data_IF_514543389504
#
_entry.id   IF_514543389504
#
_cell.length_a   1.000
_cell.length_b   1.000
_cell.length_c   1.000
_cell.angle_alpha   90.00
_cell.angle_beta   90.00
_cell.angle_gamma   90.00
#
_symmetry.space_group_name_H-M   'P 1'
#
loop_
_entity.id
_entity.type
_entity.pdbx_description
1 polymer ?
#
# COMPACT_ATOMS: atom_id res chain seq x y z
N UNK A 1 18.75 8.08 -0.83
CA UNK A 1 18.02 8.46 -1.12
C UNK A 1 16.10 8.14 -0.07
N UNK A 2 15.64 8.44 0.30
CA UNK A 2 14.60 8.01 1.04
C UNK A 2 13.70 7.83 0.41
N UNK A 3 12.85 7.04 0.51
CA UNK A 3 12.05 5.91 -0.10
C UNK A 3 10.79 6.73 -0.23
N UNK A 4 10.26 6.84 -1.62
CA UNK A 4 9.15 7.46 -2.15
C UNK A 4 7.79 7.43 -1.09
N UNK A 5 6.79 8.25 -0.88
CA UNK A 5 5.70 8.60 -0.33
C UNK A 5 5.15 9.43 -0.79
N UNK A 6 3.97 9.29 -1.31
CA UNK A 6 2.80 9.99 -1.67
C UNK A 6 1.40 10.11 -0.94
N UNK A 7 0.78 11.15 -0.40
CA UNK A 7 -0.14 11.31 0.15
C UNK A 7 -1.46 11.23 -0.64
N UNK A 8 -2.02 10.04 0.01
CA UNK A 8 -3.69 9.70 -0.46
C UNK A 8 -4.72 11.43 -0.10
N UNK A 9 -5.54 11.48 -1.39
CA UNK A 9 -6.03 12.97 -1.34
C UNK A 9 -7.53 12.24 -0.48
N UNK A 10 -7.96 11.23 -0.80
CA UNK A 10 -9.04 10.41 0.11
C UNK A 10 -8.79 9.51 0.30
N UNK A 11 -9.88 8.84 1.50
CA UNK A 11 -9.89 7.42 2.01
C UNK A 11 -9.97 6.62 1.33
N UNK A 12 -10.66 6.58 0.14
CA UNK A 12 -10.34 5.85 -1.04
C UNK A 12 -9.24 5.11 -2.05
N UNK A 13 -7.90 6.24 -1.70
CA UNK A 13 -7.27 6.65 -2.47
C UNK A 13 -5.84 5.60 -1.96
N UNK A 14 -6.17 4.96 -0.79
CA UNK A 14 -5.32 4.15 -0.44
C UNK A 14 -4.24 3.12 -1.53
N UNK A 15 -4.79 2.35 -1.94
CA UNK A 15 -4.94 1.30 -3.44
C UNK A 15 -3.87 2.17 -4.59
N UNK A 16 -4.18 2.93 -5.38
CA UNK A 16 -4.18 3.93 -6.25
C UNK A 16 -2.74 5.31 -5.83
N UNK A 17 -2.52 4.85 -4.70
CA UNK A 17 -1.44 5.96 -4.05
C UNK A 17 -0.43 4.68 -3.70
N UNK A 18 -0.48 3.87 -2.93
CA UNK A 18 0.57 2.73 -2.87
C UNK A 18 0.71 2.28 -4.16
N UNK A 19 -0.10 2.33 -5.47
CA UNK A 19 0.37 1.84 -7.06
C UNK A 19 1.19 2.88 -7.66
N UNK A 20 1.20 4.03 -7.24
CA UNK A 20 1.75 5.35 -7.49
C UNK A 20 3.07 5.04 -7.05
N UNK A 21 3.52 5.35 -5.35
CA UNK A 21 4.43 5.17 -4.90
C UNK A 21 5.49 4.01 -5.53
N UNK A 22 5.10 2.65 -5.62
CA UNK A 22 5.81 1.32 -6.64
C UNK A 22 6.52 1.72 -7.73
N UNK A 23 5.40 2.42 -8.78
CA UNK A 23 5.23 3.05 -10.13
C UNK A 23 7.00 4.22 -10.03
N UNK A 24 6.81 4.85 -8.94
CA UNK A 24 7.46 6.19 -9.00
C UNK A 24 9.26 5.73 -8.27
N UNK A 25 9.10 4.11 -7.38
CA UNK A 25 10.15 3.83 -7.20
C UNK A 25 11.05 2.92 -8.07
N UNK A 26 10.03 2.64 -9.50
CA UNK A 26 10.65 1.86 -10.37
C UNK A 26 11.24 3.36 -11.66
N UNK A 27 11.04 4.36 -11.22
CA UNK A 27 11.22 5.33 -11.90
C UNK A 27 10.06 5.64 -12.82
N UNK A 28 8.80 5.55 -12.88
CA UNK A 28 7.76 5.80 -14.22
C UNK A 28 6.23 6.47 -12.85
N UNK A 29 6.78 7.92 -13.14
CA UNK A 29 5.93 9.11 -12.87
C UNK A 29 4.13 8.65 -13.13
N UNK A 30 3.85 8.00 -12.43
CA UNK A 30 2.40 7.91 -13.06
C UNK A 30 1.11 9.07 -12.38
N UNK A 31 0.34 9.62 -12.86
CA UNK A 31 -0.46 10.97 -11.83
C UNK A 31 -1.67 9.88 -11.30
N UNK A 32 -2.32 10.07 -10.17
CA UNK A 32 -2.98 9.83 -9.23
C UNK A 32 -4.74 9.84 -9.78
N UNK A 33 -5.12 10.91 -10.50
CA UNK A 33 -5.85 10.48 -11.74
C UNK A 33 -6.38 9.26 -12.53
N UNK A 34 -5.24 9.09 -13.05
CA UNK A 34 -5.13 8.27 -14.06
C UNK A 34 -4.91 6.55 -13.34
N UNK A 35 -4.56 6.75 -12.25
CA UNK A 35 -4.64 5.24 -11.82
C UNK A 35 -5.68 5.21 -10.49
N UNK A 36 -6.48 6.48 -10.21
CA UNK A 36 -8.30 5.98 -9.69
C UNK A 36 -9.10 5.68 -11.23
N UNK A 37 -9.14 5.93 -12.44
CA UNK A 37 -9.44 5.37 -13.16
C UNK A 37 -8.81 4.22 -13.89
N UNK A 38 -8.00 3.51 -13.58
CA UNK A 38 -7.44 2.14 -13.79
C UNK A 38 -7.79 1.61 -12.87
N UNK A 39 -7.89 1.63 -11.59
CA UNK A 39 -7.84 0.82 -10.22
C UNK A 39 -10.12 0.90 -10.22
N UNK A 40 -10.47 1.60 -11.20
CA UNK A 40 -12.02 1.21 -10.94
C UNK A 40 -12.62 1.36 -9.60
N UNK A 41 -12.05 2.29 -8.71
CA UNK A 41 -12.89 2.88 -7.51
C UNK A 41 -13.94 3.00 -7.42
N UNK A 42 -14.92 2.29 -6.78
CA UNK A 42 -16.21 2.57 -6.06
C UNK A 42 -16.46 3.23 -5.00
N UNK A 43 -17.53 3.07 -4.23
CA UNK A 43 -18.38 3.55 -2.99
C UNK A 43 -17.40 3.04 -2.66
N UNK A 44 -17.01 1.69 -1.78
CA UNK A 44 -16.63 0.85 -1.07
C UNK A 44 -14.94 1.61 -0.78
N UNK A 45 -14.26 2.01 -2.08
CA UNK A 45 -13.14 2.05 -2.22
C UNK A 45 -12.66 1.13 -3.10
N UNK A 46 -11.01 0.34 -3.33
CA UNK A 46 -10.41 -0.32 -4.21
C UNK A 46 -10.25 -1.59 -3.82
N UNK A 47 -10.15 -2.71 -4.72
CA UNK A 47 -9.99 -3.98 -4.12
C UNK A 47 -8.80 -4.19 -4.93
N UNK A 48 -8.11 -5.36 -3.84
CA UNK A 48 -6.57 -5.91 -4.65
C UNK A 48 -6.77 -6.56 -6.32
N UNK A 49 -7.70 -6.85 -6.47
CA UNK A 49 -7.63 -7.17 -7.80
C UNK A 49 -8.15 -5.72 -8.74
N UNK A 50 -8.68 -4.80 -8.70
CA UNK A 50 -8.70 -3.51 -9.17
C UNK A 50 -7.46 -2.65 -8.86
N UNK A 51 -6.52 -3.14 -7.92
CA UNK A 51 -5.05 -2.94 -7.86
C UNK A 51 -4.01 -2.94 -8.88
N UNK A 52 -4.56 -4.37 -8.82
CA UNK A 52 -3.87 -5.32 -9.74
C UNK A 52 -3.87 -4.96 -11.02
N UNK A 53 -5.28 -5.14 -11.74
CA UNK A 53 -5.46 -4.78 -12.97
C UNK A 53 -5.12 -3.22 -13.30
N UNK A 54 -4.75 -2.48 -12.41
CA UNK A 54 -3.98 -1.21 -12.71
C UNK A 54 -3.17 -1.69 -13.15
N UNK A 55 -2.49 -2.40 -11.96
CA UNK A 55 -0.72 -2.64 -12.13
C UNK A 55 -0.30 -2.61 -13.67
N UNK A 56 -1.10 -4.14 -14.23
CA UNK A 56 -0.59 -4.62 -15.48
C UNK A 56 -1.55 -3.86 -16.47
N UNK A 57 -1.95 -2.77 -16.40
CA UNK A 57 -2.30 -1.69 -17.35
C UNK A 57 -1.66 -0.74 -17.72
N UNK A 58 -0.58 -0.16 -16.75
CA UNK A 58 0.83 0.00 -16.66
C UNK A 58 2.00 -0.64 -16.97
N UNK A 59 2.03 -1.44 -17.22
CA UNK A 59 2.78 -2.94 -17.26
C UNK A 59 3.61 -3.60 -16.40
N UNK A 60 3.09 -3.89 -15.51
CA UNK A 60 3.71 -4.98 -14.47
C UNK A 60 3.01 -6.12 -14.37
N UNK A 61 3.46 -6.73 -13.94
CA UNK A 61 3.62 -8.29 -14.01
C UNK A 61 3.06 -8.31 -11.95
N UNK A 62 1.31 -9.06 -11.84
CA UNK A 62 1.23 -8.72 -10.81
C UNK A 62 1.19 -10.22 -10.19
N UNK A 63 1.12 -10.50 -9.01
CA UNK A 63 0.27 -12.28 -7.93
C UNK A 63 0.22 -11.39 -6.77
N UNK A 64 -1.17 -11.90 -6.61
CA UNK A 64 -2.21 -11.95 -5.35
C UNK A 64 -1.85 -12.92 -4.94
N UNK A 65 -1.28 -12.93 -3.47
CA UNK A 65 -0.82 -13.96 -2.93
C UNK A 65 -1.24 -13.78 -1.18
N UNK A 66 -1.90 -14.97 -0.67
CA UNK A 66 -2.06 -14.94 0.57
C UNK A 66 -0.80 -16.03 0.95
N UNK A 67 0.33 -15.02 1.91
CA UNK A 67 1.29 -15.90 2.31
C UNK A 67 1.59 -15.73 4.03
N UNK A 68 2.57 -16.61 4.84
CA UNK A 68 3.13 -16.05 5.65
C UNK A 68 3.92 -14.76 6.41
N UNK A 69 3.67 -14.99 7.20
CA UNK A 69 5.45 -13.82 7.66
C UNK A 69 6.57 -13.98 7.39
N UNK A 70 7.31 -15.94 7.35
CA UNK A 70 8.22 -16.06 6.70
C UNK A 70 8.61 -15.43 5.27
N UNK A 71 7.20 -16.15 4.66
CA UNK A 71 7.55 -15.75 3.14
C UNK A 71 8.23 -14.42 2.82
N UNK A 72 7.21 -13.80 3.22
CA UNK A 72 7.09 -12.42 3.27
C UNK A 72 8.49 -12.07 3.48
N UNK A 73 9.20 -11.94 4.65
CA UNK A 73 10.17 -11.74 4.85
C UNK A 73 11.36 -12.40 3.91
N UNK A 74 11.39 -14.01 3.42
CA UNK A 74 12.23 -14.64 2.83
C UNK A 74 12.14 -14.75 1.69
N UNK A 75 10.61 -14.91 0.76
CA UNK A 75 10.76 -15.35 -0.52
C UNK A 75 10.00 -13.51 -1.59
N UNK A 76 9.46 -12.95 -0.59
CA UNK A 76 8.89 -11.80 -1.63
C UNK A 76 9.88 -10.59 -1.95
N UNK A 77 9.55 -10.20 -2.98
CA UNK A 77 10.77 -9.18 -3.53
C UNK A 77 9.79 -7.78 -3.13
N UNK A 78 11.10 -6.93 -2.63
CA UNK A 78 10.11 -6.15 -2.15
C UNK A 78 10.59 -4.92 -3.00
N UNK A 79 9.74 -3.71 -3.27
CA UNK A 79 8.24 -3.66 -2.30
C UNK A 79 7.35 -4.14 -3.17
N UNK A 80 6.19 -4.62 -2.04
CA UNK A 80 5.07 -5.14 -2.14
C UNK A 80 3.48 -4.24 -1.63
N UNK A 81 2.43 -4.29 -2.39
CA UNK A 81 1.69 -3.87 -1.70
C UNK A 81 1.05 -4.55 -0.75
N UNK A 82 0.63 -4.65 0.37
CA UNK A 82 -0.40 -5.11 1.68
C UNK A 82 -1.40 -4.94 1.88
N UNK A 83 -2.58 -5.82 2.06
CA UNK A 83 -3.42 -5.46 2.82
C UNK A 83 -3.42 -4.94 4.42
N UNK A 84 -4.12 -4.12 4.76
CA UNK A 84 -3.52 -3.55 6.11
C UNK A 84 -4.73 -3.45 7.18
N UNK A 85 -5.10 -3.61 8.08
CA UNK A 85 -6.15 -3.72 9.02
C UNK A 85 -7.79 -3.91 8.18
N UNK A 86 -7.77 -4.89 7.13
CA UNK A 86 -8.66 -5.00 6.66
C UNK A 86 -9.41 -4.08 5.53
N UNK A 87 -9.00 -2.95 5.66
CA UNK A 87 -9.61 -2.00 4.38
C UNK A 87 -8.50 -0.68 3.95
N UNK A 88 -7.21 -1.13 4.13
CA UNK A 88 -6.71 -0.32 3.87
C UNK A 88 -5.54 -0.79 3.35
N UNK A 89 -4.27 -0.18 1.95
CA UNK A 89 -3.29 -0.49 1.32
C UNK A 89 -1.77 0.18 2.14
N UNK A 90 -0.91 -0.33 2.14
CA UNK A 90 0.45 -0.11 2.52
C UNK A 90 1.41 -0.42 1.46
N UNK A 91 2.29 0.42 1.25
CA UNK A 91 3.58 -0.76 0.70
C UNK A 91 4.78 -1.26 1.54
N UNK A 92 5.30 -2.11 1.84
CA UNK A 92 6.46 -3.12 2.63
C UNK A 92 7.25 -2.50 1.24
N UNK A 93 8.68 -1.97 2.06
CA UNK A 93 9.65 -1.75 1.34
C UNK A 93 10.68 -2.08 1.52
N UNK A 94 10.95 -2.33 2.80
CA UNK A 94 12.35 -3.03 3.62
C UNK A 94 12.16 -3.94 4.88
N UNK A 95 12.71 -5.14 4.45
CA UNK A 95 12.77 -5.30 6.05
C UNK A 95 13.91 -5.61 6.34
N UNK A 96 14.64 -5.88 7.67
CA UNK A 96 16.18 -5.90 8.06
C UNK A 96 15.66 -6.37 9.43
N UNK A 97 17.01 -7.34 9.75
CA UNK A 97 17.11 -7.97 10.93
C UNK A 97 18.72 -7.38 11.96
N UNK A 98 17.97 -6.88 13.38
CA UNK A 98 19.19 -5.97 13.66
C UNK A 98 18.57 -6.80 15.15
N UNK A 99 20.26 -6.76 16.44
CA UNK A 99 20.10 -7.35 17.29
C UNK A 99 19.00 -7.88 17.91
N UNK A 100 18.43 -9.28 17.52
CA UNK A 100 17.41 -10.26 17.31
C UNK A 100 16.12 -9.67 17.47
N UNK A 101 15.80 -9.02 16.37
CA UNK A 101 14.50 -8.25 16.04
C UNK A 101 14.62 -7.88 14.43
N UNK A 102 12.84 -8.11 14.20
CA UNK A 102 12.82 -7.99 12.67
C UNK A 102 12.61 -6.78 12.76
N UNK A 103 12.57 -5.41 11.99
CA UNK A 103 11.99 -4.39 11.70
C UNK A 103 11.56 -4.13 10.06
N UNK A 104 10.25 -3.58 10.21
CA UNK A 104 10.02 -3.72 8.51
C UNK A 104 9.62 -2.24 8.64
N UNK A 105 9.58 -1.59 7.23
CA UNK A 105 9.58 -0.09 6.39
C UNK A 105 8.54 -0.57 5.92
N UNK A 106 7.50 0.47 6.15
CA UNK A 106 6.16 0.91 5.39
C UNK A 106 5.89 2.28 5.10
N UNK A 107 5.43 2.37 3.57
CA UNK A 107 5.31 3.92 2.86
C UNK A 107 3.52 3.92 3.22
N UNK A 108 3.04 4.30 4.34
CA UNK A 108 1.66 4.60 4.44
C UNK A 108 1.12 5.61 3.62
N UNK A 109 -0.08 5.44 2.34
CA UNK A 109 -0.13 6.94 1.93
C UNK A 109 -0.78 7.87 3.01
N UNK A 110 -2.02 6.95 4.26
CA UNK A 110 -2.43 8.03 4.70
C UNK A 110 -1.33 8.39 6.09
N UNK A 111 -0.28 8.13 6.23
CA UNK A 111 0.42 8.83 7.59
C UNK A 111 1.25 8.89 6.71
N UNK A 112 2.66 8.45 6.17
CA UNK A 112 4.03 8.49 5.53
C UNK A 112 4.85 7.32 5.82
N UNK A 113 6.06 7.56 5.57
CA UNK A 113 7.21 6.81 6.01
C UNK A 113 7.23 5.85 7.59
N UNK A 114 6.74 4.82 8.23
CA UNK A 114 6.55 3.78 9.46
C UNK A 114 7.85 3.03 8.93
N UNK A 115 8.33 3.20 10.17
CA UNK A 115 8.58 1.97 10.79
C UNK A 115 8.06 1.10 12.14
N UNK A 116 7.77 -0.26 11.71
CA UNK A 116 7.32 -1.24 12.41
C UNK A 116 8.15 -2.36 13.06
N UNK A 117 7.64 -2.49 14.82
CA UNK A 117 8.56 -3.60 15.11
C UNK A 117 7.68 -5.06 14.85
N UNK A 118 8.11 -6.36 14.65
CA UNK A 118 8.21 -7.65 13.50
C UNK A 118 6.30 -7.78 14.79
N UNK A 119 6.33 -7.69 15.99
CA UNK A 119 5.04 -7.69 17.01
C UNK A 119 3.94 -6.65 15.81
N UNK A 120 3.97 -5.20 15.76
CA UNK A 120 2.99 -4.25 15.69
C UNK A 120 2.66 -4.43 14.26
N UNK A 121 3.73 -5.09 13.14
CA UNK A 121 3.67 -5.44 12.13
C UNK A 121 2.00 -6.33 11.85
N UNK A 122 2.65 -7.54 12.35
CA UNK A 122 1.90 -8.69 12.59
C UNK A 122 0.40 -8.59 13.04
N UNK A 123 0.30 -7.73 13.74
CA UNK A 123 -1.07 -7.08 14.29
C UNK A 123 -2.07 -6.42 13.59
N UNK A 124 -1.61 -5.71 13.07
CA UNK A 124 -2.01 -4.90 11.68
C UNK A 124 -2.25 -5.95 10.59
N UNK A 125 -0.96 -6.42 9.98
CA UNK A 125 -1.74 -7.41 9.09
C UNK A 125 -1.92 -8.53 8.79
N UNK A 126 -1.85 -9.23 9.82
CA UNK A 126 -2.58 -10.89 9.98
C UNK A 126 -4.07 -10.75 10.93
N UNK A 127 -4.68 -9.32 11.03
CA UNK A 127 -6.27 -8.97 11.37
C UNK A 127 -6.92 -8.97 9.78
N UNK A 128 -6.11 -9.22 9.03
CA UNK A 128 -7.10 -9.11 7.11
C UNK A 128 -7.50 -10.26 7.57
N UNK A 129 -7.12 -11.65 8.53
CA UNK A 129 -7.17 -13.21 8.46
C UNK A 129 -8.13 -13.59 9.37
N UNK A 130 -9.35 -14.39 9.23
CA UNK A 130 -9.91 -14.62 9.94
C UNK A 130 -9.88 -14.89 11.79
N UNK A 131 -10.83 -14.41 12.18
CA UNK A 131 -11.06 -14.34 13.71
C UNK A 131 -10.41 -15.44 14.53
N UNK A 132 -9.52 -15.33 15.05
CA UNK A 132 -8.65 -16.26 15.79
C UNK A 132 -9.33 -15.94 17.37
N UNK A 133 -10.53 -16.59 17.21
CA UNK A 133 -11.30 -16.44 18.38
C UNK A 133 -10.54 -16.56 19.81
N UNK A 134 -9.88 -15.31 20.30
CA UNK A 134 -9.01 -15.36 21.99
C UNK A 134 -10.08 -16.56 23.01
N UNK A 135 -11.43 -16.41 22.93
CA UNK A 135 -12.40 -16.64 23.53
C UNK A 135 -12.08 -18.22 23.98
N UNK A 136 -12.74 -18.74 22.65
CA UNK A 136 -12.06 -20.28 22.55
C UNK A 136 -11.19 -21.08 23.81
N UNK A 137 -9.75 -20.21 23.80
CA UNK A 137 -8.77 -20.39 24.92
C UNK A 137 -9.31 -20.09 25.87
N UNK A 138 -10.46 -18.97 26.75
CA UNK A 138 -10.87 -19.05 28.12
C UNK A 138 -11.76 -19.90 28.54
N UNK A 139 -11.95 -20.67 28.00
CA UNK A 139 -13.05 -21.56 28.10
C UNK A 139 -12.37 -22.97 28.91
N UNK A 140 -11.38 -23.28 28.19
CA UNK A 140 -10.58 -24.60 28.15
C UNK A 140 -9.41 -25.02 29.54
N UNK A 141 -9.06 -24.07 30.35
CA UNK A 141 -8.12 -23.73 31.27
C UNK A 141 -7.64 -25.28 32.77
N UNK A 142 -8.63 -25.91 31.95
CA UNK A 142 -8.32 -27.11 33.07
C UNK A 142 -7.17 -28.02 32.96
N UNK A 143 -5.52 -27.31 33.51
CA UNK A 143 -4.78 -28.73 33.47
C UNK A 143 -4.07 -28.43 32.54
N UNK A 144 -3.90 -27.34 31.37
CA UNK A 144 -2.76 -27.38 30.08
C UNK A 144 -1.41 -26.65 30.62
N UNK A 145 -0.27 -26.85 30.84
CA UNK A 145 0.95 -26.22 31.02
C UNK A 145 1.26 -25.12 30.52
N UNK A 146 1.49 -23.71 31.02
CA UNK A 146 1.29 -22.33 30.47
C UNK A 146 2.33 -22.61 28.80
N UNK A 147 3.42 -23.38 28.92
CA UNK A 147 4.57 -23.76 27.96
C UNK A 147 3.79 -24.02 26.61
N UNK A 148 3.07 -25.17 26.96
CA UNK A 148 2.11 -26.10 25.72
C UNK A 148 1.34 -24.71 25.31
N UNK A 149 0.06 -24.60 25.85
CA UNK A 149 -0.27 -22.85 25.45
C UNK A 149 0.14 -22.03 24.60
N UNK A 150 1.34 -21.67 25.28
CA UNK A 150 2.10 -20.68 24.37
C UNK A 150 2.61 -21.18 23.36
N UNK A 151 3.47 -22.56 22.97
CA UNK A 151 3.42 -23.56 21.52
C UNK A 151 2.22 -23.93 20.57
N UNK A 152 1.42 -23.86 21.26
CA UNK A 152 0.07 -23.45 20.23
C UNK A 152 -0.59 -22.31 19.92
N UNK A 153 -0.21 -21.37 20.75
CA UNK A 153 -0.74 -19.65 20.39
C UNK A 153 0.49 -19.58 19.68
N UNK A 154 1.80 -19.70 19.54
CA UNK A 154 3.44 -18.96 18.68
C UNK A 154 2.78 -20.32 17.42
N UNK A 155 2.42 -20.98 17.91
CA UNK A 155 2.63 -21.88 16.66
C UNK A 155 1.09 -21.59 15.30
N UNK A 156 -0.16 -21.13 16.14
CA UNK A 156 -1.01 -20.45 15.54
C UNK A 156 -0.98 -19.13 15.31
N UNK A 157 0.18 -18.44 15.43
CA UNK A 157 0.66 -17.33 14.89
C UNK A 157 1.71 -17.08 13.48
N UNK A 158 2.39 -18.65 13.74
CA UNK A 158 2.88 -19.01 12.43
C UNK A 158 2.29 -19.55 11.34
N UNK A 159 1.13 -20.13 11.43
CA UNK A 159 0.08 -20.63 10.40
C UNK A 159 -0.73 -18.93 9.84
N UNK A 160 -0.94 -18.19 10.51
CA UNK A 160 -1.60 -17.03 9.80
C UNK A 160 -0.84 -16.22 8.88
N UNK A 161 -2.12 -16.05 7.74
CA UNK A 161 -1.93 -15.95 6.18
C UNK A 161 -1.75 -14.28 6.02
N UNK A 162 -1.41 -13.67 6.04
CA UNK A 162 -1.72 -12.07 5.09
C UNK A 162 -1.22 -11.84 3.68
N UNK A 163 -2.32 -10.91 3.29
CA UNK A 163 -2.65 -10.75 2.39
C UNK A 163 -1.59 -9.84 1.45
N UNK A 164 -0.92 -10.53 -0.05
CA UNK A 164 0.43 -9.00 -0.28
C UNK A 164 0.15 -9.27 -1.61
N UNK A 165 -0.14 -8.12 -2.71
CA UNK A 165 0.15 -8.19 -3.85
C UNK A 165 1.46 -7.91 -4.62
N UNK A 166 2.24 -8.94 -4.75
CA UNK A 166 3.83 -8.50 -5.77
C UNK A 166 3.44 -7.87 -7.17
N UNK A 167 4.67 -6.94 -7.50
CA UNK A 167 4.75 -6.16 -8.77
C UNK A 167 6.30 -6.06 -9.26
N UNK A 168 5.88 -6.45 -10.01
CA UNK A 168 7.55 -6.86 -11.00
C UNK A 168 7.34 -6.30 -12.44
N UNK A 169 8.32 -5.18 -12.92
CA UNK A 169 8.05 -3.86 -13.93
C UNK A 169 8.82 -5.03 -14.71
N UNK A 170 7.57 -4.93 -16.04
CA UNK A 170 7.90 -5.91 -17.40
C UNK A 170 8.66 -4.60 -18.24
N UNK A 171 9.40 -5.56 -19.50
CA UNK A 171 9.97 -4.07 -20.30
C UNK A 171 8.68 -3.43 -20.60
N UNK A 172 7.65 -3.88 -20.87
CA UNK A 172 6.51 -2.98 -21.27
C UNK A 172 5.95 -1.81 -20.28
N UNK A 173 6.61 -1.95 -18.38
CA UNK A 173 6.79 -0.90 -18.30
C UNK A 173 7.74 0.31 -18.63
N UNK A 174 8.59 -0.09 -18.78
CA UNK A 174 9.84 0.84 -19.44
C UNK A 174 9.70 1.47 -20.84
N UNK A 175 8.81 0.78 -21.03
CA UNK A 175 8.27 1.06 -22.88
C UNK A 175 7.78 2.46 -23.07
N UNK A 176 6.44 2.07 -22.23
CA UNK A 176 5.31 3.35 -21.90
C UNK A 176 5.94 4.44 -21.26
N UNK A 177 5.89 5.97 -22.01
CA UNK A 177 6.41 7.17 -21.37
C UNK A 177 5.07 7.40 -20.09
N UNK A 178 5.57 7.50 -19.20
CA UNK A 178 4.98 7.83 -17.97
C UNK A 178 4.27 9.56 -18.15
N UNK A 179 3.30 9.85 -17.41
CA UNK A 179 2.09 11.26 -17.11
C UNK A 179 3.39 12.09 -16.92
N UNK A 180 3.81 13.06 -17.86
CA UNK A 180 4.10 14.22 -17.53
C UNK A 180 3.24 14.69 -16.46
N UNK A 181 3.97 15.19 -15.35
CA UNK A 181 3.62 15.82 -14.32
C UNK A 181 3.01 17.71 -14.87
N UNK A 182 2.18 17.66 -15.67
CA UNK A 182 1.65 19.16 -15.72
C UNK A 182 2.06 20.04 -14.48
N UNK A 183 3.02 20.36 -14.81
CA UNK A 183 3.11 21.50 -13.58
C UNK A 183 2.45 22.82 -13.96
N UNK A 184 0.90 23.00 -13.05
CA UNK A 184 0.08 23.69 -13.49
C UNK A 184 1.05 25.58 -13.24
N UNK A 185 1.62 25.52 -14.36
CA UNK A 185 2.38 26.90 -14.05
C UNK A 185 1.38 28.14 -14.11
N UNK A 186 1.88 29.11 -13.22
CA UNK A 186 0.88 30.46 -13.36
C UNK A 186 0.50 30.80 -14.95
N UNK A 187 0.67 30.83 -16.28
CA UNK A 187 0.31 30.52 -17.12
C UNK A 187 -0.82 30.05 -17.40
N UNK A 188 -1.23 28.71 -16.91
CA UNK A 188 -2.90 28.08 -16.90
C UNK A 188 -3.57 28.99 -16.22
N UNK A 189 -3.60 29.50 -15.17
CA UNK A 189 -4.62 30.25 -14.36
C UNK A 189 -5.05 31.44 -14.91
N UNK A 190 -3.47 32.38 -15.65
CA UNK A 190 -3.89 33.77 -16.72
C UNK A 190 -4.53 33.17 -17.60
N UNK A 191 -4.57 31.94 -18.27
CA UNK A 191 -5.04 31.37 -19.47
C UNK A 191 -6.66 31.56 -19.12
N UNK A 192 -7.27 31.19 -17.92
CA UNK A 192 -8.49 31.43 -17.29
C UNK A 192 -9.13 32.64 -17.36
N UNK A 193 -8.30 33.42 -16.43
CA UNK A 193 -8.69 34.79 -16.86
C UNK A 193 -8.88 35.93 -17.83
N UNK A 194 -7.91 35.23 -19.09
CA UNK A 194 -7.94 35.64 -20.54
C UNK A 194 -9.62 36.27 -20.59
N UNK A 195 -10.44 35.58 -20.42
CA UNK A 195 -11.96 36.04 -20.76
C UNK A 195 -12.15 37.42 -19.75
N UNK A 196 -11.76 37.16 -18.62
CA UNK A 196 -12.46 38.39 -17.79
C UNK A 196 -11.80 39.62 -17.46
N UNK A 197 -10.58 39.86 -18.50
CA UNK A 197 -9.35 40.80 -18.36
C UNK A 197 -10.03 42.38 -17.98
N UNK A 198 -11.09 42.12 -18.88
CA UNK A 198 -12.11 43.84 -18.70
C UNK A 198 -12.65 43.93 -17.46
N UNK A 199 -13.31 42.79 -16.53
CA UNK A 199 -14.11 42.80 -15.49
C UNK A 199 -12.83 43.36 -13.90
N UNK A 200 -11.43 42.55 -14.39
CA UNK A 200 -10.37 43.14 -13.78
C UNK A 200 -9.86 44.39 -13.99
N UNK A 201 -9.79 44.48 -15.20
CA UNK A 201 -9.41 45.80 -15.31
C UNK A 201 -10.40 47.24 -14.19
N UNK A 202 -11.41 47.08 -14.41
CA UNK A 202 -12.43 48.08 -13.86
C UNK A 202 -12.53 47.70 -12.13
N UNK A 203 -12.00 46.68 -11.41
CA UNK A 203 -11.78 46.42 -10.08
C UNK A 203 -10.64 47.17 -9.67
N UNK A 204 -9.62 47.48 -10.65
CA UNK A 204 -8.28 47.73 -9.92
C UNK A 204 -7.87 49.53 -10.47
N UNK A 205 -9.57 49.95 -11.19
CA UNK A 205 -9.37 51.27 -10.84
C UNK A 205 -10.50 52.00 -9.85
#
# INVERSE_FOLDING_TARGET
MTFPNFRQHDSKDCGPSSLRIISYYYGKHISLQRLRELCHINREGVSMLGISDAAEAIGFRTSGVKITWQQLRDEVNLPCIIHWKQNHFVVVYKISHSKGKYWIWVSDPAIGLIKYCEKDFLSAWLSSTDNFDITKIKNNSQGIPIAKLLSEVMSGINNTHGIALMLEPTPKFYEEKGDDEKKFGFGYILGYLRPYKSFIVQILL
#
